data_IF_895954722562
#
_entry.id   IF_895954722562
#
_cell.length_a   1.000
_cell.length_b   1.000
_cell.length_c   1.000
_cell.angle_alpha   90.00
_cell.angle_beta   90.00
_cell.angle_gamma   90.00
#
_symmetry.space_group_name_H-M   'P 1'
#
loop_
_entity.id
_entity.type
_entity.pdbx_description
1 polymer ?
#
# COMPACT_ATOMS: atom_id res chain seq x y z
N UNK A 1 -2.61 30.96 2.87
CA UNK A 1 -2.29 30.06 3.79
C UNK A 1 -2.27 28.80 3.46
N UNK A 2 -1.14 27.93 3.71
CA UNK A 2 -0.76 26.27 3.58
C UNK A 2 -2.00 25.61 3.89
N UNK A 3 -2.43 25.15 3.45
CA UNK A 3 -3.72 23.89 3.51
C UNK A 3 -2.78 22.32 3.71
N UNK A 4 -2.78 21.95 5.11
CA UNK A 4 -2.22 20.40 4.91
C UNK A 4 -2.93 19.48 5.53
N UNK A 5 -2.76 18.15 4.97
CA UNK A 5 -3.44 16.86 5.02
C UNK A 5 -2.68 15.69 6.41
N UNK A 6 -3.33 14.96 6.60
CA UNK A 6 -2.90 13.40 7.03
C UNK A 6 -2.40 12.76 6.20
N UNK A 7 -0.92 12.26 6.06
CA UNK A 7 -1.13 11.17 4.69
C UNK A 7 -1.62 9.89 5.50
N UNK A 8 -2.66 9.25 4.48
CA UNK A 8 -2.60 7.76 4.74
C UNK A 8 -1.95 7.05 5.50
N UNK A 9 -2.10 6.81 6.16
CA UNK A 9 -1.22 5.29 7.35
C UNK A 9 -2.02 4.15 7.01
N UNK A 10 -1.44 3.05 7.32
CA UNK A 10 -2.05 2.07 7.21
C UNK A 10 -1.53 1.65 8.93
N UNK A 11 -2.31 1.19 10.10
CA UNK A 11 -2.01 -0.04 11.05
C UNK A 11 -2.53 -0.83 11.51
N UNK A 12 -1.67 -1.88 12.33
CA UNK A 12 -2.04 -3.09 12.72
C UNK A 12 -3.28 -2.45 14.08
N UNK A 13 -4.01 -3.03 14.24
CA UNK A 13 -4.62 -3.06 15.52
C UNK A 13 -6.13 -4.25 15.93
N UNK A 14 -5.84 -5.18 17.31
CA UNK A 14 -7.10 -5.96 17.40
C UNK A 14 -7.86 -5.34 18.71
N UNK A 15 -8.92 -5.95 18.86
CA UNK A 15 -10.24 -5.64 19.47
C UNK A 15 -9.95 -6.07 20.63
N UNK A 16 -9.59 -5.56 22.20
CA UNK A 16 -8.68 -6.10 23.42
C UNK A 16 -10.32 -7.16 23.81
N UNK A 17 -10.75 -8.28 24.08
CA UNK A 17 -11.19 -8.86 24.46
C UNK A 17 -11.81 -9.17 26.42
N UNK A 18 -10.55 -8.91 27.24
CA UNK A 18 -10.36 -9.45 28.28
C UNK A 18 -9.13 -10.06 28.87
N UNK A 19 -8.79 -10.71 27.60
CA UNK A 19 -7.11 -11.62 27.89
C UNK A 19 -6.42 -11.56 26.34
N UNK A 20 -5.11 -11.97 26.59
CA UNK A 20 -4.63 -12.17 25.63
C UNK A 20 -4.27 -13.81 25.26
N UNK A 21 -4.88 -14.86 26.33
CA UNK A 21 -4.41 -16.35 26.03
C UNK A 21 -6.02 -17.04 26.14
N UNK A 22 -5.92 -18.32 25.28
CA UNK A 22 -6.87 -18.79 25.89
C UNK A 22 -7.08 -19.95 26.80
N UNK A 23 -7.82 -20.82 27.26
CA UNK A 23 -7.52 -21.56 28.30
C UNK A 23 -6.75 -23.04 28.53
N UNK A 24 -6.19 -22.99 27.06
CA UNK A 24 -5.69 -23.99 26.15
C UNK A 24 -4.06 -23.98 26.42
N UNK A 25 -3.72 -22.37 26.66
CA UNK A 25 -2.17 -21.67 26.64
C UNK A 25 -1.94 -21.19 25.31
N UNK A 26 -2.81 -21.08 24.71
CA UNK A 26 -2.27 -20.43 23.10
C UNK A 26 -2.69 -18.76 23.08
N UNK A 27 -1.84 -17.87 22.66
CA UNK A 27 -2.50 -16.51 22.07
C UNK A 27 -2.88 -16.78 21.28
N UNK A 28 -4.15 -15.75 21.25
CA UNK A 28 -5.18 -15.34 19.80
C UNK A 28 -5.33 -13.87 19.50
N UNK A 29 -4.06 -13.21 20.15
CA UNK A 29 -3.61 -12.09 19.74
C UNK A 29 -2.54 -12.05 19.05
N UNK A 30 -2.17 -10.59 18.34
CA UNK A 30 -1.16 -10.58 17.44
C UNK A 30 -0.02 -11.04 18.00
N UNK A 31 1.13 -11.38 17.14
CA UNK A 31 2.65 -11.80 17.71
C UNK A 31 3.40 -10.38 18.80
N UNK A 32 2.83 -9.08 17.33
CA UNK A 32 3.71 -7.83 18.40
C UNK A 32 3.31 -7.61 19.70
N UNK A 33 1.42 -8.06 19.98
CA UNK A 33 1.38 -7.66 21.48
C UNK A 33 1.75 -9.09 22.61
N UNK A 34 2.08 -10.07 22.14
CA UNK A 34 2.42 -10.79 22.91
C UNK A 34 3.50 -10.19 23.33
N UNK A 35 4.96 -10.36 22.45
CA UNK A 35 5.88 -9.19 22.76
C UNK A 35 5.57 -8.24 23.43
N UNK A 36 4.95 -7.38 23.08
CA UNK A 36 4.72 -6.08 23.97
C UNK A 36 4.43 -5.96 25.25
N UNK A 37 3.92 -7.81 25.65
CA UNK A 37 3.22 -7.99 26.80
C UNK A 37 4.70 -8.78 27.79
N UNK A 38 5.21 -9.90 27.12
CA UNK A 38 6.03 -10.14 27.27
C UNK A 38 7.67 -9.02 28.23
N UNK A 39 7.83 -7.87 27.46
CA UNK A 39 8.63 -6.79 27.64
C UNK A 39 8.27 -5.85 28.27
N UNK A 40 6.86 -6.33 29.50
CA UNK A 40 6.26 -5.12 30.25
C UNK A 40 5.71 -4.09 29.31
N UNK A 41 5.25 -3.54 28.09
CA UNK A 41 4.73 -2.53 27.61
C UNK A 41 3.14 -2.70 27.70
N UNK A 42 2.65 -4.04 27.54
CA UNK A 42 1.44 -4.36 27.57
C UNK A 42 1.37 -5.11 29.05
N UNK A 43 0.81 -4.66 30.00
CA UNK A 43 0.59 -5.10 31.47
C UNK A 43 -0.75 -5.46 32.10
N UNK A 44 -0.89 -6.53 32.86
CA UNK A 44 -1.76 -6.73 33.85
C UNK A 44 -1.79 -6.14 34.97
N UNK A 45 -2.59 -5.20 35.72
CA UNK A 45 -2.75 -5.16 36.89
C UNK A 45 -3.80 -5.07 37.98
N UNK A 46 -4.48 -6.23 38.48
CA UNK A 46 -5.46 -6.73 39.46
C UNK A 46 -6.84 -6.53 37.81
N UNK A 47 -6.34 -7.21 37.46
CA UNK A 47 -6.67 -7.72 35.94
C UNK A 47 -7.18 -6.81 34.90
N UNK A 48 -6.74 -5.78 35.05
CA UNK A 48 -7.31 -4.60 34.09
C UNK A 48 -5.72 -4.59 32.96
N UNK A 49 -5.62 -4.48 31.95
CA UNK A 49 -4.90 -4.01 30.74
C UNK A 49 -4.08 -2.78 30.74
N UNK A 50 -2.76 -2.14 30.84
CA UNK A 50 -2.79 -0.93 31.03
C UNK A 50 -1.10 -1.11 30.41
N UNK A 51 -1.27 -0.35 29.19
CA UNK A 51 -0.10 0.14 28.23
C UNK A 51 0.08 1.40 28.68
N UNK A 52 2.22 0.91 28.59
CA UNK A 52 2.96 2.16 28.59
C UNK A 52 3.32 2.59 27.57
N UNK A 53 3.07 3.99 27.29
CA UNK A 53 3.42 4.74 25.90
C UNK A 53 4.01 5.99 26.19
N UNK A 54 3.86 6.86 25.04
CA UNK A 54 5.13 8.01 25.13
C UNK A 54 4.93 9.14 26.29
N UNK A 55 2.74 9.22 26.75
CA UNK A 55 1.88 10.21 27.03
C UNK A 55 2.02 10.20 28.38
N UNK A 56 2.10 8.51 28.59
CA UNK A 56 2.27 7.48 30.37
C UNK A 56 1.32 7.10 30.37
N UNK A 57 0.69 5.94 31.60
CA UNK A 57 0.36 4.42 31.33
C UNK A 57 -1.23 5.10 31.27
N UNK A 58 -1.83 4.31 30.23
CA UNK A 58 -3.43 4.20 29.57
C UNK A 58 -3.81 2.97 30.31
N UNK A 59 -5.10 3.22 30.15
CA UNK A 59 -6.00 2.02 30.79
C UNK A 59 -6.82 1.75 29.36
N UNK A 60 -6.78 0.15 29.05
CA UNK A 60 -7.61 -0.24 27.86
C UNK A 60 -8.32 -0.85 28.53
N UNK A 61 -10.29 -0.99 27.81
CA UNK A 61 -11.14 -1.35 28.72
C UNK A 61 -11.39 -2.63 27.57
N UNK A 62 -12.31 -3.61 28.21
CA UNK A 62 -12.35 -4.56 27.55
C UNK A 62 -13.44 -3.52 25.98
N UNK A 63 -13.51 -3.97 24.71
CA UNK A 63 -13.80 -3.53 23.65
C UNK A 63 -13.14 -2.62 23.05
N UNK A 64 -11.80 -1.98 24.21
CA UNK A 64 -11.30 -0.92 23.37
C UNK A 64 -10.40 -1.93 22.22
N UNK A 65 -9.69 -1.00 21.36
CA UNK A 65 -8.88 -1.48 20.18
C UNK A 65 -7.24 -0.95 20.99
N UNK A 66 -6.70 -2.06 20.99
CA UNK A 66 -5.02 -1.70 21.02
C UNK A 66 -4.01 -1.56 19.39
N UNK A 67 -4.09 -0.36 19.63
CA UNK A 67 -3.22 -0.16 17.68
C UNK A 67 -1.62 -0.16 18.19
N UNK A 68 -0.99 -0.60 17.07
CA UNK A 68 0.31 -0.47 16.42
C UNK A 68 0.61 0.29 15.69
N UNK A 69 0.98 1.68 16.18
CA UNK A 69 1.43 2.59 14.99
C UNK A 69 2.80 2.65 14.31
N UNK A 70 2.77 3.64 13.48
CA UNK A 70 3.88 3.01 12.16
C UNK A 70 5.12 3.01 12.80
N UNK A 71 5.59 3.65 13.72
CA UNK A 71 6.99 3.64 14.55
C UNK A 71 6.91 2.62 15.48
N UNK A 72 5.49 1.10 15.99
CA UNK A 72 5.86 0.43 16.59
C UNK A 72 5.07 0.92 17.96
N UNK A 73 4.42 1.72 18.31
CA UNK A 73 3.97 3.16 19.34
C UNK A 73 2.63 2.32 19.20
N UNK A 74 2.29 1.83 20.83
CA UNK A 74 0.97 1.11 21.37
C UNK A 74 0.16 2.42 22.23
N UNK A 75 -0.97 2.25 21.63
CA UNK A 75 -1.81 2.53 22.62
C UNK A 75 -3.47 1.89 22.80
N UNK A 76 -4.20 2.79 23.31
CA UNK A 76 -5.73 2.17 23.44
C UNK A 76 -6.45 3.09 22.44
N UNK A 77 -7.35 2.70 21.56
CA UNK A 77 -8.05 3.51 21.36
C UNK A 77 -9.76 3.24 21.79
N UNK A 78 -11.00 4.13 21.77
CA UNK A 78 -12.10 3.49 22.05
C UNK A 78 -12.84 3.49 21.11
N UNK A 79 -13.94 2.25 20.69
CA UNK A 79 -14.30 1.90 19.71
C UNK A 79 -15.27 2.65 18.53
N UNK A 80 -15.84 3.70 19.22
CA UNK A 80 -16.53 4.55 18.56
C UNK A 80 -15.54 5.68 17.84
N UNK A 81 -14.22 6.12 18.24
CA UNK A 81 -13.37 6.54 17.75
C UNK A 81 -12.45 5.87 16.72
N UNK A 82 -12.13 4.77 16.93
CA UNK A 82 -11.86 3.77 16.07
C UNK A 82 -12.41 3.92 14.46
N UNK A 83 -13.58 3.04 15.20
CA UNK A 83 -14.59 3.24 13.53
C UNK A 83 -14.98 4.08 12.92
N UNK A 84 -14.73 5.37 13.21
CA UNK A 84 -14.65 6.91 12.64
C UNK A 84 -13.37 7.20 12.26
N UNK A 85 -12.29 6.64 12.60
CA UNK A 85 -10.89 6.83 12.35
C UNK A 85 -10.27 5.81 10.91
N UNK A 86 -10.55 4.36 11.63
CA UNK A 86 -10.20 3.35 10.63
C UNK A 86 -10.93 2.66 9.73
N UNK A 87 -11.10 2.28 8.80
CA UNK A 87 -11.58 1.45 7.67
C UNK A 87 -10.55 0.13 7.61
N UNK A 88 -11.35 -0.94 7.65
CA UNK A 88 -10.60 -1.99 7.08
C UNK A 88 -10.52 -2.31 5.85
N UNK A 89 -9.21 -2.26 5.02
CA UNK A 89 -8.90 -2.65 3.91
C UNK A 89 -8.16 -2.52 3.26
N UNK A 90 -7.11 -2.54 2.06
CA UNK A 90 -6.01 -2.49 1.34
C UNK A 90 -6.34 -1.43 0.80
N UNK A 91 -5.54 -0.43 0.66
CA UNK A 91 -5.19 0.97 0.46
C UNK A 91 -6.06 0.82 -1.01
N UNK A 92 -5.61 0.04 -2.14
CA UNK A 92 -6.12 -0.27 -3.44
C UNK A 92 -7.76 -0.35 -3.58
N UNK A 93 -8.36 -0.59 -2.57
CA UNK A 93 -10.08 -0.87 -2.62
C UNK A 93 -10.51 0.80 -1.96
N UNK A 94 -9.64 1.63 -1.81
CA UNK A 94 -10.19 2.92 -1.08
C UNK A 94 -11.57 3.41 -2.67
N UNK A 95 -12.48 4.10 -2.25
CA UNK A 95 -13.14 4.39 -3.34
C UNK A 95 -13.52 5.91 -3.25
N UNK A 96 -13.09 6.38 -4.56
CA UNK A 96 -14.02 8.10 -4.60
C UNK A 96 -15.53 8.06 -4.76
N UNK A 97 -16.44 6.96 -4.76
CA UNK A 97 -17.41 6.64 -4.73
C UNK A 97 -18.04 6.59 -6.18
N UNK A 98 -16.97 6.35 -6.97
CA UNK A 98 -17.13 6.02 -8.56
C UNK A 98 -16.44 4.38 -8.56
N UNK A 99 -14.68 4.99 -8.35
CA UNK A 99 -14.04 3.67 -8.36
C UNK A 99 -13.28 3.29 -7.48
N UNK A 100 -12.63 2.47 -7.13
CA UNK A 100 -11.70 2.08 -5.97
C UNK A 100 -9.71 2.69 -6.80
N UNK A 101 -9.30 2.55 -6.56
CA UNK A 101 -7.76 2.33 -6.96
C UNK A 101 -7.41 1.63 -7.67
N UNK A 102 -7.53 0.14 -7.46
CA UNK A 102 -7.35 -0.60 -8.28
C UNK A 102 -8.16 -1.12 -9.49
N UNK A 103 -9.49 -0.35 -9.61
CA UNK A 103 -10.29 -0.40 -10.54
C UNK A 103 -9.72 0.60 -11.95
N UNK A 104 -9.37 1.68 -11.14
CA UNK A 104 -8.07 2.84 -11.71
C UNK A 104 -7.38 2.43 -12.50
N UNK A 105 -6.40 1.45 -11.52
CA UNK A 105 -4.95 0.99 -11.96
C UNK A 105 -5.14 0.09 -12.95
N UNK A 106 -6.35 -0.73 -13.38
CA UNK A 106 -6.71 -1.64 -13.81
C UNK A 106 -7.11 -0.97 -15.15
N UNK A 107 -7.89 -0.20 -15.20
CA UNK A 107 -8.02 0.80 -16.08
C UNK A 107 -7.31 1.66 -16.97
N UNK A 108 -6.48 2.09 -16.16
CA UNK A 108 -5.13 2.41 -16.41
C UNK A 108 -4.27 1.41 -17.67
N UNK A 109 -4.03 0.38 -16.80
CA UNK A 109 -3.38 -0.85 -17.71
C UNK A 109 -3.86 -0.97 -19.01
N UNK A 110 -5.45 -1.27 -18.80
CA UNK A 110 -6.30 -1.94 -20.17
C UNK A 110 -5.35 -0.41 -21.48
N UNK A 111 -6.35 0.43 -21.05
CA UNK A 111 -5.99 1.88 -22.07
C UNK A 111 -4.92 2.03 -22.39
N UNK A 112 -3.82 1.65 -21.39
CA UNK A 112 -2.12 1.93 -22.11
C UNK A 112 -2.00 0.89 -22.86
N UNK A 113 -1.76 -0.65 -22.49
CA UNK A 113 -2.43 -1.65 -23.39
C UNK A 113 -2.73 -1.36 -25.17
N UNK A 114 -4.02 -0.77 -25.15
CA UNK A 114 -4.49 -0.18 -26.29
C UNK A 114 -3.29 0.42 -27.45
N UNK A 115 -3.08 1.64 -26.19
CA UNK A 115 -2.16 2.22 -27.30
C UNK A 115 -0.71 1.79 -27.57
N UNK A 116 -0.33 1.13 -26.49
CA UNK A 116 1.00 0.28 -27.14
C UNK A 116 0.80 -0.46 -28.24
N UNK A 117 0.13 -1.13 -28.24
CA UNK A 117 -0.24 -2.44 -29.06
C UNK A 117 -0.86 -1.21 -30.67
N UNK A 118 -1.78 -0.57 -30.34
CA UNK A 118 -2.18 0.15 -31.36
C UNK A 118 -0.97 0.96 -31.85
N UNK A 119 0.29 1.34 -31.54
CA UNK A 119 1.45 2.16 -31.90
C UNK A 119 2.67 0.93 -31.33
N UNK A 120 2.65 -0.38 -31.79
CA UNK A 120 3.44 -1.17 -31.32
C UNK A 120 4.62 -1.13 -32.32
N UNK A 121 5.69 -0.09 -33.23
CA UNK A 121 6.35 0.31 -33.97
C UNK A 121 7.09 1.41 -32.88
N UNK A 122 6.63 2.02 -32.02
CA UNK A 122 6.84 2.78 -31.36
C UNK A 122 7.38 2.34 -29.88
N UNK A 123 6.64 0.91 -29.46
CA UNK A 123 6.09 0.38 -28.13
C UNK A 123 7.24 -0.72 -27.77
N UNK A 124 7.51 -0.68 -26.52
CA UNK A 124 8.89 -2.02 -25.96
C UNK A 124 7.99 -2.23 -24.38
N UNK A 125 8.20 -3.56 -24.35
CA UNK A 125 8.38 -4.06 -22.94
C UNK A 125 9.62 -4.58 -22.32
N UNK A 126 10.13 -5.03 -21.48
CA UNK A 126 10.84 -5.08 -20.68
C UNK A 126 10.77 -5.65 -19.45
N UNK A 127 11.73 -6.95 -19.28
CA UNK A 127 11.36 -7.88 -17.73
C UNK A 127 12.78 -6.93 -16.70
N UNK A 128 13.30 -6.33 -17.14
CA UNK A 128 14.60 -5.24 -16.75
C UNK A 128 14.82 -3.84 -17.06
N UNK A 129 14.92 -2.97 -16.19
CA UNK A 129 15.42 -1.70 -16.28
C UNK A 129 17.02 -1.32 -16.69
N UNK A 130 17.24 -0.22 -17.71
CA UNK A 130 18.66 -0.15 -18.12
C UNK A 130 19.79 -0.62 -17.74
N UNK A 131 19.87 -0.01 -15.85
CA UNK A 131 20.57 -0.67 -15.15
C UNK A 131 20.70 -2.47 -14.88
N UNK A 132 19.45 -3.10 -14.68
CA UNK A 132 19.30 -4.70 -15.40
C UNK A 132 18.47 -4.97 -14.04
N UNK A 133 17.80 -4.11 -12.70
CA UNK A 133 17.05 -3.59 -12.15
C UNK A 133 15.72 -4.12 -12.33
N UNK A 134 15.06 -5.00 -11.46
CA UNK A 134 13.67 -4.19 -11.57
C UNK A 134 12.87 -5.09 -10.06
N UNK A 135 11.67 -4.26 -10.06
CA UNK A 135 10.62 -4.77 -9.03
C UNK A 135 10.46 -6.42 -8.67
N UNK A 136 10.19 -7.48 -7.99
CA UNK A 136 9.69 -8.99 -7.78
C UNK A 136 8.42 -8.84 -8.71
N UNK A 137 8.01 -9.29 -9.39
CA UNK A 137 6.94 -9.82 -10.07
C UNK A 137 6.90 -8.90 -11.22
N UNK A 138 7.32 -7.66 -11.64
CA UNK A 138 7.00 -6.57 -12.00
C UNK A 138 7.52 -6.85 -13.48
N UNK A 139 7.04 -5.45 -14.93
CA UNK A 139 7.66 -5.97 -15.78
C UNK A 139 7.70 -4.35 -16.42
N UNK A 140 8.76 -3.70 -16.80
CA UNK A 140 7.89 -2.00 -17.47
C UNK A 140 7.79 -2.32 -19.13
N UNK A 141 7.01 -1.45 -19.24
CA UNK A 141 6.12 -1.23 -20.86
C UNK A 141 6.35 0.50 -20.58
N UNK A 142 7.27 0.77 -21.97
CA UNK A 142 7.02 2.27 -22.64
C UNK A 142 6.57 2.59 -23.69
N UNK A 143 6.57 3.84 -24.36
CA UNK A 143 6.16 4.22 -25.75
C UNK A 143 7.37 5.53 -25.94
N UNK A 144 7.57 5.54 -27.05
CA UNK A 144 8.61 6.38 -27.37
C UNK A 144 7.53 7.39 -28.30
N UNK A 145 7.21 9.10 -27.68
CA UNK A 145 7.21 10.07 -28.27
C UNK A 145 7.77 11.39 -28.72
N UNK A 146 7.27 11.88 -29.49
CA UNK A 146 8.27 13.42 -29.81
C UNK A 146 8.82 14.26 -28.79
N UNK A 147 8.07 13.51 -27.36
CA UNK A 147 8.75 14.61 -26.19
C UNK A 147 9.11 13.78 -25.59
N UNK A 148 9.60 12.67 -25.54
CA UNK A 148 10.07 11.64 -25.18
C UNK A 148 9.90 10.48 -24.49
N UNK A 149 9.96 9.54 -24.20
CA UNK A 149 9.46 8.21 -23.96
C UNK A 149 8.08 8.40 -22.44
N UNK A 150 7.62 7.44 -22.58
CA UNK A 150 6.51 7.54 -21.59
C UNK A 150 6.26 5.86 -20.94
N UNK A 151 6.75 5.65 -19.97
CA UNK A 151 6.88 4.13 -19.29
C UNK A 151 5.85 4.35 -17.82
N UNK A 152 5.41 2.78 -17.70
CA UNK A 152 4.46 2.22 -16.54
C UNK A 152 4.99 0.71 -16.59
N UNK A 153 5.20 0.33 -15.10
CA UNK A 153 5.50 -1.26 -14.43
C UNK A 153 4.00 -1.44 -13.95
N UNK A 154 4.37 -2.74 -14.72
CA UNK A 154 2.75 -4.01 -14.36
C UNK A 154 3.05 -4.77 -14.11
N UNK A 155 2.12 -5.66 -13.24
CA UNK A 155 2.84 -7.26 -12.75
C UNK A 155 3.06 -8.06 -13.89
N UNK A 156 3.59 -9.11 -13.29
CA UNK A 156 3.86 -9.96 -14.34
C UNK A 156 2.73 -10.76 -15.20
N UNK A 157 1.67 -10.86 -14.32
CA UNK A 157 -0.17 -11.27 -14.68
C UNK A 157 -0.54 -10.55 -16.12
N UNK A 158 -0.14 -9.32 -16.22
CA UNK A 158 -0.49 -8.69 -17.37
C UNK A 158 0.67 -8.60 -18.45
N UNK A 159 1.36 -9.39 -18.60
CA UNK A 159 2.20 -9.20 -19.66
C UNK A 159 1.48 -9.73 -21.30
N UNK A 160 0.59 -10.57 -21.21
CA UNK A 160 0.19 -11.21 -21.95
C UNK A 160 -0.75 -9.70 -23.04
N UNK A 161 -0.96 -8.81 -21.95
CA UNK A 161 -2.00 -7.63 -22.55
C UNK A 161 -1.02 -6.53 -23.76
N UNK A 162 0.16 -6.97 -23.86
CA UNK A 162 1.18 -5.82 -24.32
C UNK A 162 1.82 -6.81 -25.23
N UNK A 163 1.37 -6.86 -26.76
CA UNK A 163 1.80 -7.08 -27.77
C UNK A 163 3.00 -6.35 -28.08
N UNK A 164 3.99 -5.84 -27.71
CA UNK A 164 5.06 -4.71 -28.52
C UNK A 164 6.51 -5.60 -27.89
N UNK A 165 7.31 -5.24 -28.79
CA UNK A 165 8.65 -5.95 -28.94
C UNK A 165 8.91 -5.75 -27.43
N UNK A 166 9.85 -7.13 -27.17
CA UNK A 166 10.21 -7.29 -25.97
C UNK A 166 11.81 -7.10 -26.12
N UNK A 167 12.67 -5.78 -25.23
CA UNK A 167 13.94 -5.47 -25.17
C UNK A 167 14.37 -6.40 -24.34
N UNK A 168 15.97 -6.74 -24.14
CA UNK A 168 16.34 -7.31 -22.96
C UNK A 168 16.30 -6.16 -21.67
N UNK A 169 17.01 -4.89 -21.83
CA UNK A 169 17.00 -4.09 -21.10
C UNK A 169 16.05 -2.84 -22.35
N UNK A 170 15.36 -2.33 -20.81
CA UNK A 170 14.37 -0.72 -21.09
C UNK A 170 15.55 -0.28 -21.44
N UNK A 171 15.03 1.18 -22.10
CA UNK A 171 15.64 2.75 -22.65
C UNK A 171 16.19 2.97 -20.75
N UNK A 172 16.93 3.59 -21.10
CA UNK A 172 17.75 4.94 -19.64
C UNK A 172 16.30 5.37 -19.55
N UNK A 173 15.98 5.94 -18.42
CA UNK A 173 14.63 6.55 -17.85
C UNK A 173 14.64 8.05 -17.91
N UNK A 174 14.63 8.53 -18.40
CA UNK A 174 14.74 10.68 -18.65
C UNK A 174 13.95 11.24 -17.85
N UNK A 175 13.14 10.69 -17.04
CA UNK A 175 13.32 12.01 -15.42
C UNK A 175 11.89 12.19 -15.66
N UNK A 176 10.53 11.65 -16.65
CA UNK A 176 9.59 11.64 -17.00
C UNK A 176 8.14 11.45 -15.50
N UNK A 177 7.55 12.16 -15.64
CA UNK A 177 6.39 11.85 -14.23
C UNK A 177 5.24 11.77 -14.75
N UNK A 178 4.41 11.05 -13.23
CA UNK A 178 3.04 11.32 -13.75
C UNK A 178 2.21 12.70 -14.30
N UNK A 179 2.61 13.93 -14.37
CA UNK A 179 2.70 14.73 -14.94
C UNK A 179 2.49 15.11 -16.61
N UNK A 180 3.54 14.45 -16.90
CA UNK A 180 4.08 14.40 -18.35
C UNK A 180 2.92 13.57 -19.43
N UNK A 181 2.27 12.82 -18.95
CA UNK A 181 1.01 12.03 -19.52
C UNK A 181 0.80 12.51 -20.90
N UNK A 182 0.44 14.30 -20.82
CA UNK A 182 0.04 14.79 -21.99
C UNK A 182 1.37 14.49 -23.46
N UNK A 183 2.46 13.80 -23.07
CA UNK A 183 3.23 13.39 -24.18
C UNK A 183 2.60 12.44 -24.76
N UNK A 184 1.81 11.52 -24.44
CA UNK A 184 1.08 10.83 -25.38
C UNK A 184 0.24 11.50 -26.87
N UNK A 185 -0.23 12.66 -26.06
CA UNK A 185 -1.33 13.54 -27.31
C UNK A 185 -0.03 13.13 -28.27
N UNK A 186 1.44 13.56 -28.34
CA UNK A 186 1.76 13.98 -29.94
C UNK A 186 1.94 12.21 -30.74
N UNK A 187 1.04 11.15 -30.14
CA UNK A 187 1.03 10.01 -31.26
C UNK A 187 -0.41 10.19 -32.17
N UNK A 188 -1.47 11.13 -31.70
CA UNK A 188 -2.24 11.49 -32.86
C UNK A 188 -2.05 12.48 -33.85
#
# INVERSE_FOLDING_TARGET
MAKYRKKPVEIEAFQYDGDFMNKDGYYYVPDWAVCANAEGVLYFEDGELFIKTLEGIHHASVGDYIIRGVKGELYPCKPDIFEMTYETGEIGEISDGYHTFNELYYHRMILFSVICNSNSQKSWKSWKHHDGTMYDDYFIVGIDTQEGQYSYHYHKSEWDYFNVEELEFAPEWDGHKPKDITRLLSLI
#
